data_IF_820006079293
#
_entry.id   IF_820006079293
#
_cell.length_a   1.000
_cell.length_b   1.000
_cell.length_c   1.000
_cell.angle_alpha   90.00
_cell.angle_beta   90.00
_cell.angle_gamma   90.00
#
_symmetry.space_group_name_H-M   'P 1'
#
loop_
_entity.id
_entity.type
_entity.pdbx_description
1 polymer ?
#
# COMPACT_ATOMS: atom_id res chain seq x y z
N UNK A 1 9.17 31.50 21.12
CA UNK A 1 9.70 32.13 19.87
C UNK A 1 8.07 33.72 20.01
N UNK A 2 8.63 34.41 20.36
CA UNK A 2 8.12 35.86 20.47
C UNK A 2 7.18 36.23 19.14
N UNK A 3 5.85 35.98 19.56
CA UNK A 3 5.05 36.72 18.80
C UNK A 3 4.96 38.15 18.50
N UNK A 4 5.71 38.59 17.63
CA UNK A 4 5.93 40.11 17.83
C UNK A 4 4.29 40.36 16.52
N UNK A 5 3.35 40.51 17.01
CA UNK A 5 1.94 40.97 16.56
C UNK A 5 1.83 42.51 15.43
N UNK A 6 3.14 42.33 15.04
CA UNK A 6 2.98 43.83 14.09
C UNK A 6 3.34 43.47 12.72
N UNK A 7 4.30 42.34 12.45
CA UNK A 7 4.62 41.91 11.03
C UNK A 7 3.73 40.81 10.42
N UNK A 8 3.38 41.23 9.89
CA UNK A 8 2.36 40.30 8.55
C UNK A 8 2.72 38.39 8.65
N UNK A 9 2.58 37.59 8.72
CA UNK A 9 2.62 36.50 8.71
C UNK A 9 3.18 36.09 7.61
N UNK A 10 5.02 35.50 7.26
CA UNK A 10 5.47 34.93 5.93
C UNK A 10 5.60 33.49 6.01
N UNK A 11 5.30 33.32 4.61
CA UNK A 11 5.79 31.68 4.72
C UNK A 11 7.03 31.36 4.44
N UNK A 12 7.68 30.95 5.49
CA UNK A 12 8.90 30.51 4.99
C UNK A 12 9.41 29.05 5.43
N UNK A 13 10.50 28.64 4.92
CA UNK A 13 11.13 27.17 4.92
C UNK A 13 11.39 27.42 6.44
N UNK A 14 10.79 25.79 7.30
CA UNK A 14 11.67 25.65 8.66
C UNK A 14 12.77 25.68 8.81
N UNK A 15 13.32 24.74 7.50
CA UNK A 15 14.84 24.61 7.45
C UNK A 15 15.63 25.80 7.33
N UNK A 16 15.82 26.35 6.08
CA UNK A 16 16.75 27.56 5.47
C UNK A 16 15.80 28.98 5.41
N UNK A 17 14.77 28.84 6.00
CA UNK A 17 14.25 30.44 5.99
C UNK A 17 14.36 30.88 4.83
N UNK A 18 13.87 30.31 3.76
CA UNK A 18 13.53 31.10 2.33
C UNK A 18 12.34 31.37 2.79
N UNK A 19 11.99 32.22 1.77
CA UNK A 19 10.42 32.74 1.70
C UNK A 19 9.76 31.63 0.65
N UNK A 20 8.48 31.35 1.33
CA UNK A 20 7.72 30.56 0.34
C UNK A 20 6.62 31.44 -0.41
N UNK A 21 6.18 31.08 -1.47
CA UNK A 21 4.64 32.16 -2.25
C UNK A 21 3.44 30.25 -1.85
N UNK A 22 2.77 31.05 -2.03
CA UNK A 22 1.49 29.77 -2.09
C UNK A 22 0.55 30.72 -2.70
N UNK A 23 -0.24 30.19 -3.64
CA UNK A 23 -1.60 30.21 -4.64
C UNK A 23 -2.71 30.13 -3.41
N UNK A 24 -3.75 30.83 -3.36
CA UNK A 24 -4.88 30.89 -2.57
C UNK A 24 -6.44 31.47 -3.75
N UNK A 25 -7.73 30.48 -3.20
CA UNK A 25 -8.38 30.98 -4.25
C UNK A 25 -9.37 32.33 -3.17
N UNK A 26 -9.31 33.28 -3.73
CA UNK A 26 -9.76 34.27 -2.92
C UNK A 26 -11.13 34.59 -3.90
N UNK A 27 -12.17 35.02 -3.39
CA UNK A 27 -13.52 35.06 -3.83
C UNK A 27 -13.49 34.31 -5.61
N UNK A 28 -13.22 33.04 -5.23
CA UNK A 28 -12.82 32.16 -6.70
C UNK A 28 -11.85 32.61 -8.07
N UNK A 29 -11.07 33.53 -7.51
CA UNK A 29 -9.47 33.78 -8.11
C UNK A 29 -8.34 33.23 -7.60
N UNK A 30 -7.81 32.42 -8.06
CA UNK A 30 -6.57 32.30 -8.02
C UNK A 30 -5.66 33.63 -7.88
N UNK A 31 -4.74 33.55 -6.41
CA UNK A 31 -4.09 34.80 -6.10
C UNK A 31 -2.88 34.24 -5.65
N UNK A 32 -1.64 34.92 -6.18
CA UNK A 32 -0.08 34.37 -5.49
C UNK A 32 -0.08 35.53 -4.54
N UNK A 33 0.79 34.79 -3.14
CA UNK A 33 0.48 35.51 -1.56
C UNK A 33 1.89 34.99 -1.34
N UNK A 34 2.32 36.27 -0.47
CA UNK A 34 3.62 35.53 0.16
C UNK A 34 3.17 36.06 1.55
N UNK A 35 2.00 36.47 2.53
CA UNK A 35 1.89 36.62 3.73
C UNK A 35 0.14 35.88 4.14
N UNK A 36 0.37 35.21 5.24
CA UNK A 36 -1.97 34.76 5.47
C UNK A 36 -2.00 36.60 5.21
N UNK A 37 -3.34 36.26 4.28
CA UNK A 37 -4.33 37.29 4.56
C UNK A 37 -4.93 37.54 6.18
N UNK A 38 -5.32 38.84 5.93
CA UNK A 38 -5.86 39.20 7.73
C UNK A 38 -6.42 38.67 8.26
N UNK A 39 -8.24 38.48 6.95
CA UNK A 39 -9.01 38.03 7.54
C UNK A 39 -9.69 36.77 6.26
N UNK A 40 -10.99 36.42 7.01
CA UNK A 40 -11.93 35.46 5.86
C UNK A 40 -11.69 34.67 4.60
N UNK A 41 -10.38 33.62 4.49
CA UNK A 41 -9.91 32.92 4.01
C UNK A 41 -10.00 31.95 5.20
N UNK A 42 -10.26 30.40 4.12
CA UNK A 42 -10.17 29.14 4.67
C UNK A 42 -8.69 28.25 4.19
N UNK A 43 -8.10 28.19 5.43
CA UNK A 43 -6.38 27.90 5.67
C UNK A 43 -6.51 26.50 4.13
N UNK A 44 -7.64 25.93 3.83
CA UNK A 44 -7.63 24.63 3.28
C UNK A 44 -7.78 25.17 1.84
N UNK A 45 -7.59 26.42 1.43
CA UNK A 45 -7.75 26.85 0.13
C UNK A 45 -5.70 27.40 -0.34
N UNK A 46 -4.88 26.79 0.65
CA UNK A 46 -3.36 27.49 0.55
C UNK A 46 -2.80 26.25 -0.35
N UNK A 47 -1.77 26.49 -0.99
CA UNK A 47 -1.33 26.20 -1.79
C UNK A 47 0.14 26.46 -2.02
N UNK A 48 1.17 25.93 -1.29
CA UNK A 48 2.31 26.61 -1.52
C UNK A 48 2.60 26.13 -2.81
N UNK A 49 3.79 27.27 -3.29
CA UNK A 49 5.17 26.91 -4.00
C UNK A 49 6.22 26.83 -3.89
N UNK A 50 6.62 25.74 -4.92
CA UNK A 50 7.74 24.76 -4.30
C UNK A 50 8.16 24.76 -3.26
N UNK A 51 7.47 24.28 -2.42
CA UNK A 51 7.27 23.86 -1.04
C UNK A 51 6.23 22.85 -0.87
N UNK A 52 6.45 21.87 0.16
CA UNK A 52 5.53 21.09 1.08
C UNK A 52 4.78 21.39 2.56
N UNK A 53 3.55 21.25 2.87
CA UNK A 53 2.46 21.79 3.87
C UNK A 53 2.80 20.13 4.31
N UNK A 54 3.13 20.48 5.85
CA UNK A 54 3.06 19.32 6.66
C UNK A 54 2.28 19.75 8.02
N UNK A 55 1.13 19.21 8.25
CA UNK A 55 -0.17 19.96 8.73
C UNK A 55 0.09 18.63 10.11
N UNK A 56 -0.37 18.89 11.32
CA UNK A 56 -0.57 18.12 12.65
C UNK A 56 -1.17 18.64 13.62
N UNK A 57 -2.72 17.77 14.09
CA UNK A 57 -3.20 18.04 14.91
C UNK A 57 -2.91 17.46 16.22
N UNK A 58 -2.94 18.58 17.05
CA UNK A 58 -2.91 18.21 19.17
C UNK A 58 -2.02 18.74 19.65
N UNK A 59 -2.36 18.62 21.08
CA UNK A 59 -1.15 19.06 21.89
C UNK A 59 0.03 18.52 22.18
N UNK A 60 0.75 19.84 21.55
CA UNK A 60 2.50 19.24 22.19
C UNK A 60 2.82 19.42 23.39
N UNK A 61 3.09 17.98 24.25
CA UNK A 61 3.52 18.03 25.13
C UNK A 61 2.98 17.37 26.28
N UNK A 62 1.73 16.86 26.07
CA UNK A 62 1.26 16.07 27.22
C UNK A 62 1.53 14.34 26.27
N UNK A 63 1.20 13.10 27.59
CA UNK A 63 1.73 11.69 27.53
C UNK A 63 0.81 11.07 26.72
N UNK A 64 -1.03 11.92 26.48
CA UNK A 64 -1.78 11.58 26.09
C UNK A 64 -2.44 11.93 24.77
N UNK A 65 -3.00 11.69 23.60
CA UNK A 65 -3.05 11.95 22.27
C UNK A 65 -4.90 12.61 22.94
N UNK A 66 -5.23 13.73 22.76
CA UNK A 66 -6.61 14.39 23.23
C UNK A 66 -7.07 14.92 22.06
N UNK A 67 -8.09 14.02 21.70
CA UNK A 67 -9.20 14.72 20.57
C UNK A 67 -9.65 15.63 20.81
N UNK A 68 -9.53 15.94 22.11
CA UNK A 68 -10.99 17.64 21.89
C UNK A 68 -10.21 18.66 22.29
N UNK A 69 -10.12 19.23 21.64
CA UNK A 69 -11.55 20.63 21.91
C UNK A 69 -10.32 22.06 21.44
N UNK A 70 -9.25 22.42 21.39
CA UNK A 70 -9.07 23.51 20.62
C UNK A 70 -8.17 23.75 19.24
N UNK A 71 -8.76 22.84 18.49
CA UNK A 71 -8.72 22.98 16.55
C UNK A 71 -6.85 23.38 16.59
N UNK A 72 -6.36 23.26 17.66
CA UNK A 72 -4.62 23.98 17.45
C UNK A 72 -3.66 22.89 16.58
N UNK A 73 -3.57 23.63 15.63
CA UNK A 73 -2.93 22.82 14.11
C UNK A 73 -1.55 23.25 13.61
N UNK A 74 -0.52 23.05 13.70
CA UNK A 74 0.78 23.31 13.58
C UNK A 74 0.85 22.58 12.26
N UNK A 75 1.19 23.82 11.30
CA UNK A 75 1.66 23.77 10.08
C UNK A 75 3.28 23.91 9.67
N UNK A 76 3.90 22.73 9.14
CA UNK A 76 5.37 23.35 8.81
C UNK A 76 5.68 23.07 7.33
N UNK A 77 6.13 23.99 6.63
CA UNK A 77 6.19 24.49 4.90
C UNK A 77 7.65 23.94 4.93
N UNK A 78 8.37 23.13 4.05
CA UNK A 78 9.36 22.73 3.59
C UNK A 78 9.89 22.98 2.29
N UNK A 79 10.74 23.64 1.68
CA UNK A 79 10.80 23.68 0.48
C UNK A 79 11.32 22.78 -0.51
N UNK A 80 11.17 22.57 -1.86
CA UNK A 80 11.92 21.60 -2.76
C UNK A 80 13.39 21.42 -2.68
N UNK A 81 14.17 22.74 -2.17
CA UNK A 81 15.21 22.63 -2.60
C UNK A 81 15.69 21.58 -0.69
N UNK A 82 15.38 21.42 0.36
CA UNK A 82 15.58 21.20 1.28
C UNK A 82 15.00 19.97 1.16
N UNK A 83 14.18 19.58 0.69
CA UNK A 83 13.62 18.49 0.50
C UNK A 83 14.59 17.53 0.00
N UNK A 84 15.42 17.98 -1.40
CA UNK A 84 15.76 17.16 -2.34
C UNK A 84 17.84 16.76 -1.48
N UNK A 85 17.81 18.03 -0.90
CA UNK A 85 19.34 17.90 0.07
C UNK A 85 19.42 16.59 0.50
N UNK A 86 17.37 16.60 1.41
CA UNK A 86 17.60 15.54 2.58
C UNK A 86 17.01 14.14 2.07
N UNK A 87 16.69 13.99 0.48
CA UNK A 87 15.79 13.07 0.32
C UNK A 87 16.90 11.51 0.46
N UNK A 88 17.96 11.76 0.19
CA UNK A 88 18.73 11.11 -0.06
C UNK A 88 19.23 9.91 1.84
N UNK A 89 18.88 10.83 2.38
CA UNK A 89 18.62 10.30 4.55
C UNK A 89 17.59 9.99 4.32
N UNK A 90 16.47 10.20 3.55
CA UNK A 90 14.87 9.79 4.31
C UNK A 90 14.88 8.15 3.06
N UNK A 91 15.21 8.38 2.07
CA UNK A 91 15.18 7.25 1.00
C UNK A 91 16.33 5.98 1.39
N UNK A 92 17.12 6.52 2.54
CA UNK A 92 18.03 5.18 3.23
C UNK A 92 17.34 4.96 4.37
N UNK A 93 16.74 5.07 4.86
CA UNK A 93 16.07 4.75 6.32
C UNK A 93 15.16 3.76 5.82
N UNK A 94 14.39 3.98 4.31
CA UNK A 94 12.95 3.44 3.64
C UNK A 94 13.66 1.67 3.06
N UNK A 95 14.90 2.08 2.55
CA UNK A 95 15.59 0.94 1.72
C UNK A 95 15.72 -0.25 2.53
N UNK A 96 16.88 0.57 3.84
CA UNK A 96 16.95 -0.71 4.91
C UNK A 96 16.06 -1.03 6.08
N UNK A 97 15.07 -0.12 5.95
CA UNK A 97 14.13 -0.75 7.11
C UNK A 97 12.82 -1.23 6.40
N UNK A 98 12.71 -1.12 5.44
CA UNK A 98 11.17 -1.91 4.60
C UNK A 98 11.59 -3.10 4.22
N UNK A 99 12.91 -3.14 3.30
CA UNK A 99 12.52 -4.36 2.24
C UNK A 99 13.47 -5.66 3.00
N UNK A 100 13.95 -5.45 4.57
CA UNK A 100 14.64 -6.94 4.94
C UNK A 100 13.09 -7.83 5.49
N UNK A 101 12.24 -7.44 5.74
CA UNK A 101 11.12 -8.34 6.07
C UNK A 101 10.27 -8.80 4.52
N UNK A 102 10.10 -8.09 4.04
CA UNK A 102 9.69 -8.28 2.49
C UNK A 102 10.99 -9.28 1.70
N UNK A 103 12.12 -8.98 1.84
CA UNK A 103 13.19 -9.60 0.99
C UNK A 103 12.85 -11.65 1.63
N UNK A 104 13.33 -11.26 2.99
CA UNK A 104 13.20 -12.37 3.56
C UNK A 104 12.06 -13.36 3.29
N UNK A 105 11.02 -13.44 2.93
CA UNK A 105 9.43 -13.51 2.87
C UNK A 105 9.26 -14.10 1.13
N UNK A 106 10.05 -12.93 0.63
CA UNK A 106 10.22 -13.43 -0.82
C UNK A 106 11.18 -14.48 -1.07
N UNK A 107 12.26 -14.38 -1.10
CA UNK A 107 13.38 -15.79 -0.90
C UNK A 107 12.76 -16.98 0.24
N UNK A 108 11.69 -17.01 1.25
CA UNK A 108 11.03 -18.04 1.79
C UNK A 108 10.14 -18.98 0.57
N UNK A 109 9.49 -17.97 -0.01
CA UNK A 109 8.30 -18.06 -1.06
C UNK A 109 9.04 -18.94 -2.09
N UNK A 110 10.67 -18.42 -2.83
CA UNK A 110 11.08 -18.71 -3.89
C UNK A 110 11.40 -20.07 -3.56
N UNK A 111 12.11 -20.26 -2.50
CA UNK A 111 12.50 -21.80 -2.16
C UNK A 111 11.29 -22.98 -2.03
N UNK A 112 10.06 -22.75 -1.45
CA UNK A 112 8.89 -23.37 -1.31
C UNK A 112 8.58 -23.42 -2.62
N UNK A 113 8.59 -22.59 -3.28
CA UNK A 113 7.94 -22.28 -5.18
C UNK A 113 9.03 -23.74 -5.72
N UNK A 114 10.59 -23.98 -5.63
CA UNK A 114 11.63 -24.56 -5.73
C UNK A 114 11.25 -25.75 -5.81
N UNK A 115 10.98 -25.96 -4.25
CA UNK A 115 10.72 -27.44 -3.31
C UNK A 115 9.65 -28.39 -4.30
N UNK A 116 8.10 -27.35 -4.08
CA UNK A 116 6.66 -28.00 -5.01
C UNK A 116 7.23 -28.32 -6.66
N UNK A 117 8.13 -27.45 -6.93
CA UNK A 117 8.20 -27.99 -8.66
C UNK A 117 9.15 -29.26 -8.68
N UNK A 118 10.19 -29.35 -7.80
CA UNK A 118 10.96 -30.82 -7.69
C UNK A 118 10.12 -31.88 -7.09
N UNK A 119 9.29 -31.91 -6.25
CA UNK A 119 8.36 -32.78 -5.69
C UNK A 119 7.40 -33.16 -7.11
N UNK A 120 6.59 -32.01 -7.37
CA UNK A 120 5.83 -32.47 -8.58
C UNK A 120 7.02 -33.17 -9.93
N UNK A 121 8.28 -32.47 -10.64
CA UNK A 121 8.76 -33.46 -11.20
C UNK A 121 9.10 -34.78 -10.58
N UNK A 122 9.64 -35.37 -8.92
CA UNK A 122 9.78 -36.47 -8.88
C UNK A 122 8.44 -37.46 -8.47
N UNK A 123 7.33 -36.50 -8.23
CA UNK A 123 6.06 -37.56 -8.57
C UNK A 123 5.70 -37.90 -10.03
N UNK A 124 5.80 -36.94 -10.98
CA UNK A 124 5.46 -37.10 -12.35
C UNK A 124 6.79 -38.48 -12.65
N UNK A 125 7.97 -38.25 -12.40
CA UNK A 125 8.69 -39.39 -12.84
C UNK A 125 8.74 -40.95 -12.23
N UNK A 126 7.73 -40.81 -11.11
CA UNK A 126 7.75 -41.86 -10.50
C UNK A 126 6.56 -42.82 -11.15
N UNK A 127 5.40 -41.93 -11.48
CA UNK A 127 4.02 -42.30 -12.53
C UNK A 127 4.56 -43.21 -13.94
N UNK A 128 4.72 -44.43 -13.66
CA UNK A 128 4.86 -45.40 -15.22
C UNK A 128 3.91 -44.46 -16.32
N UNK A 129 4.05 -44.24 -17.66
CA UNK A 129 3.09 -44.29 -18.37
C UNK A 129 2.52 -45.78 -18.71
N UNK A 130 1.40 -45.24 -17.75
CA UNK A 130 0.25 -46.21 -18.32
C UNK A 130 -0.03 -46.19 -19.87
N UNK A 131 0.36 -47.54 -20.71
CA UNK A 131 -0.17 -47.49 -21.96
C UNK A 131 -1.75 -47.31 -22.01
N UNK A 132 -2.50 -46.48 -22.22
CA UNK A 132 -3.76 -46.24 -22.02
C UNK A 132 -4.23 -47.69 -23.19
N UNK A 133 -5.05 -48.05 -23.21
CA UNK A 133 -5.91 -48.91 -24.13
C UNK A 133 -6.25 -48.29 -25.43
N UNK A 134 -6.03 -48.45 -26.36
CA UNK A 134 -6.59 -47.08 -27.62
C UNK A 134 -7.27 -48.43 -28.51
N UNK A 135 -8.72 -48.26 -28.68
CA UNK A 135 -9.54 -48.40 -29.70
C UNK A 135 -9.11 -48.59 -31.41
N UNK A 136 -9.36 -48.88 -32.18
CA UNK A 136 -9.28 -49.39 -33.43
C UNK A 136 -9.32 -47.85 -34.42
N UNK A 137 -9.68 -46.78 -33.65
CA UNK A 137 -9.60 -45.19 -34.15
C UNK A 137 -8.90 -44.66 -33.17
N UNK A 138 -8.35 -44.94 -32.39
CA UNK A 138 -6.85 -44.65 -31.40
C UNK A 138 -7.19 -43.59 -30.68
N UNK A 139 -8.99 -44.02 -30.19
CA UNK A 139 -9.59 -43.23 -28.76
C UNK A 139 -8.78 -44.07 -27.47
N UNK A 140 -9.05 -43.68 -26.31
CA UNK A 140 -9.30 -44.75 -25.12
C UNK A 140 -10.14 -45.76 -25.29
N UNK A 141 -9.86 -47.06 -24.92
CA UNK A 141 -10.91 -48.18 -24.83
C UNK A 141 -12.20 -47.79 -24.45
N UNK A 142 -13.41 -47.93 -24.62
CA UNK A 142 -14.36 -47.59 -24.18
C UNK A 142 -14.93 -48.42 -22.37
N UNK A 143 -13.83 -49.35 -22.03
CA UNK A 143 -13.91 -50.08 -21.18
C UNK A 143 -13.24 -49.33 -20.35
N UNK A 144 -11.83 -48.82 -20.72
CA UNK A 144 -10.87 -48.44 -19.67
C UNK A 144 -11.92 -46.98 -19.50
N UNK A 145 -11.95 -46.28 -20.31
CA UNK A 145 -13.11 -44.59 -20.08
C UNK A 145 -13.71 -44.86 -19.26
N UNK A 146 -14.96 -45.88 -19.29
CA UNK A 146 -15.68 -46.55 -18.07
C UNK A 146 -15.04 -46.29 -16.77
N UNK A 147 -13.78 -47.15 -16.36
CA UNK A 147 -13.11 -47.74 -15.67
C UNK A 147 -12.45 -46.03 -14.44
N UNK A 148 -12.86 -45.30 -15.60
CA UNK A 148 -11.91 -44.49 -14.79
C UNK A 148 -12.72 -43.19 -14.59
N UNK A 149 -14.24 -43.17 -15.41
CA UNK A 149 -15.16 -42.25 -15.04
C UNK A 149 -15.62 -42.83 -12.97
N UNK A 150 -15.74 -44.40 -13.16
CA UNK A 150 -16.17 -44.84 -12.19
C UNK A 150 -15.05 -44.50 -10.83
N UNK A 151 -13.58 -44.51 -11.22
CA UNK A 151 -12.67 -44.05 -9.83
C UNK A 151 -12.80 -42.69 -10.09
N UNK A 152 -13.46 -41.56 -10.30
CA UNK A 152 -13.93 -40.17 -10.35
C UNK A 152 -14.64 -40.32 -9.35
N UNK A 153 -15.77 -40.79 -9.84
CA UNK A 153 -16.69 -41.11 -9.11
C UNK A 153 -16.81 -41.60 -7.52
N UNK A 154 -16.10 -42.45 -7.69
CA UNK A 154 -15.67 -43.31 -6.03
C UNK A 154 -14.63 -42.08 -5.26
N UNK A 155 -13.77 -41.18 -6.26
CA UNK A 155 -12.84 -40.33 -5.04
C UNK A 155 -13.67 -38.88 -4.60
N UNK A 156 -14.98 -38.91 -5.33
CA UNK A 156 -15.92 -37.90 -5.32
C UNK A 156 -16.91 -38.17 -4.20
N UNK A 157 -16.86 -39.06 -4.03
CA UNK A 157 -18.10 -39.69 -2.76
C UNK A 157 -17.49 -40.08 -1.58
N UNK A 158 -16.05 -40.17 -1.46
CA UNK A 158 -15.29 -40.72 -0.50
C UNK A 158 -14.65 -38.98 0.21
N UNK A 159 -14.45 -37.98 -0.68
CA UNK A 159 -13.84 -36.69 -0.47
C UNK A 159 -14.99 -35.60 0.20
N UNK A 160 -16.61 -35.61 -0.32
CA UNK A 160 -17.55 -35.04 0.07
C UNK A 160 -18.45 -35.41 1.80
N UNK A 161 -18.11 -35.43 2.46
CA UNK A 161 -19.02 -35.91 3.96
C UNK A 161 -19.66 -34.58 3.72
N UNK A 162 -21.03 -34.21 3.63
CA UNK A 162 -21.72 -32.93 4.32
C UNK A 162 -21.37 -31.89 3.39
N UNK A 163 -22.67 -31.66 2.52
CA UNK A 163 -23.63 -30.49 2.48
C UNK A 163 -24.60 -30.96 2.70
N UNK A 164 -24.94 -30.24 4.03
CA UNK A 164 -26.75 -30.08 4.11
C UNK A 164 -27.19 -28.34 3.49
N UNK A 165 -27.78 -29.02 3.37
CA UNK A 165 -29.06 -28.09 2.66
C UNK A 165 -29.08 -26.57 3.84
N UNK A 166 -29.12 -25.55 3.38
CA UNK A 166 -29.47 -24.24 3.66
C UNK A 166 -31.24 -23.79 3.40
N UNK A 167 -32.07 -24.53 3.56
CA UNK A 167 -33.56 -24.01 3.60
C UNK A 167 -33.82 -22.22 4.15
N UNK A 168 -33.68 -21.50 3.19
CA UNK A 168 -34.09 -20.20 2.89
C UNK A 168 -35.39 -19.84 3.90
N UNK A 169 -36.01 -19.56 5.17
CA UNK A 169 -35.98 -18.80 5.26
C UNK A 169 -37.34 -17.64 4.66
#
# INVERSE_FOLDING_TARGET
>A
MHNDNTEPFKFRCLICGKAITAEVCIDHRICTIDQLPEEGHDDSDLLPLGAIEMTSYGHYGTAFFDPCDDGTQVAALICDDCMEERSDRLMYIDKQRRLSPFNKTMDELNEQAKQRRAEHEARAARTPAEDIPLDKNGYPDPVYAQSLIDRIEQYRKEKSPGFHDISHE
#
